data_IF_668075777990
#
_entry.id   IF_668075777990
#
_cell.length_a   1.000
_cell.length_b   1.000
_cell.length_c   1.000
_cell.angle_alpha   90.00
_cell.angle_beta   90.00
_cell.angle_gamma   90.00
#
_symmetry.space_group_name_H-M   'P 1'
#
loop_
_entity.id
_entity.type
_entity.pdbx_description
1 polymer ?
#
# COMPACT_ATOMS: atom_id res chain seq x y z
N UNK A 1 -2.76 15.80 4.33
CA UNK A 1 -3.56 14.72 4.71
C UNK A 1 -3.20 13.14 3.62
N UNK A 2 -2.88 11.85 4.71
CA UNK A 2 -2.27 11.06 4.28
C UNK A 2 -3.02 10.42 3.49
N UNK A 3 -3.61 10.03 2.18
CA UNK A 3 -4.26 8.94 1.56
C UNK A 3 -4.22 7.79 2.48
N UNK A 4 -4.80 7.34 3.13
CA UNK A 4 -4.60 5.56 3.33
C UNK A 4 -5.32 4.85 2.36
N UNK A 5 -4.37 4.02 1.76
CA UNK A 5 -4.69 3.37 1.22
C UNK A 5 -5.24 1.75 1.22
N UNK A 6 -6.73 2.07 1.53
CA UNK A 6 -6.91 0.44 2.20
C UNK A 6 -7.24 -0.63 1.65
N UNK A 7 -6.88 -1.35 1.92
CA UNK A 7 -6.97 -2.97 0.86
C UNK A 7 -8.07 -3.66 0.87
N UNK A 8 -9.03 -3.06 0.68
CA UNK A 8 -10.75 -2.74 0.76
C UNK A 8 -10.77 -3.21 -1.17
N UNK A 9 -11.00 -4.28 -1.71
CA UNK A 9 -11.72 -3.95 -3.43
C UNK A 9 -13.39 -3.32 -3.57
N UNK A 10 -13.73 -3.38 -2.51
CA UNK A 10 -15.30 -2.85 -2.26
C UNK A 10 -14.98 -1.33 -1.76
N UNK A 11 -15.42 -0.52 -2.74
CA UNK A 11 -15.50 1.35 -2.45
C UNK A 11 -16.02 1.58 -1.42
N UNK A 12 -17.21 0.68 -0.92
CA UNK A 12 -18.10 0.95 -0.10
C UNK A 12 -17.28 0.46 1.32
N UNK A 13 -16.47 -0.89 1.58
CA UNK A 13 -15.81 -0.92 2.54
C UNK A 13 -14.28 -0.02 3.38
N UNK A 14 -13.83 0.63 2.03
CA UNK A 14 -12.77 1.48 1.89
C UNK A 14 -13.87 2.94 2.98
N UNK A 15 -14.23 3.18 2.52
CA UNK A 15 -15.30 4.13 2.76
C UNK A 15 -15.29 3.98 4.27
N UNK A 16 -15.80 3.12 4.76
CA UNK A 16 -16.51 2.81 6.19
C UNK A 16 -14.98 2.45 7.19
N UNK A 17 -14.28 2.09 6.27
CA UNK A 17 -12.88 1.88 7.52
C UNK A 17 -12.28 3.23 7.05
N UNK A 18 -12.23 4.10 6.07
CA UNK A 18 -11.56 5.27 6.63
C UNK A 18 -11.92 6.28 7.53
N UNK A 19 -13.69 6.43 7.79
CA UNK A 19 -14.14 7.17 8.18
C UNK A 19 -14.04 6.32 9.75
N UNK A 20 -14.22 5.36 10.36
CA UNK A 20 -13.91 4.42 11.24
C UNK A 20 -11.94 4.53 11.74
N UNK A 21 -11.06 5.15 10.66
CA UNK A 21 -9.77 5.34 10.95
C UNK A 21 -9.98 6.64 11.99
N UNK A 22 -10.47 7.34 11.17
CA UNK A 22 -10.76 9.05 12.07
C UNK A 22 -11.35 8.90 13.55
N UNK A 23 -12.29 8.09 13.76
CA UNK A 23 -12.68 7.83 14.99
C UNK A 23 -14.15 7.12 14.80
N UNK A 24 -14.92 7.05 16.42
CA UNK A 24 -15.69 6.04 17.03
C UNK A 24 -16.74 6.54 16.03
N UNK A 25 -18.02 5.73 14.92
CA UNK A 25 -18.86 6.40 14.47
C UNK A 25 -20.23 5.74 14.92
N UNK A 26 -21.54 6.35 14.83
CA UNK A 26 -22.74 5.44 14.96
C UNK A 26 -23.01 4.84 13.26
N UNK A 27 -23.96 3.41 13.97
CA UNK A 27 -24.21 2.95 12.95
C UNK A 27 -24.92 3.90 11.59
N UNK A 28 -25.72 5.03 12.01
CA UNK A 28 -26.43 6.26 11.18
C UNK A 28 -25.54 6.33 10.44
N UNK A 29 -24.37 7.12 11.10
CA UNK A 29 -23.44 7.56 10.18
C UNK A 29 -23.21 7.45 8.91
N UNK A 30 -22.35 5.90 9.74
CA UNK A 30 -21.70 4.65 8.45
C UNK A 30 -22.53 4.66 7.41
N UNK A 31 -23.82 4.13 7.76
CA UNK A 31 -25.37 3.92 6.68
C UNK A 31 -25.57 4.85 5.74
N UNK A 32 -25.46 6.27 6.12
CA UNK A 32 -25.67 7.70 5.40
C UNK A 32 -24.40 7.52 4.63
N UNK A 33 -23.11 7.11 4.96
CA UNK A 33 -21.96 7.63 3.74
C UNK A 33 -22.18 6.42 2.78
N UNK A 34 -22.47 5.48 3.24
CA UNK A 34 -22.49 4.29 1.76
C UNK A 34 -23.66 4.43 1.16
N UNK A 35 -25.15 5.22 1.72
CA UNK A 35 -26.16 5.69 1.59
C UNK A 35 -27.09 4.29 1.48
N UNK A 36 -26.99 3.60 2.57
CA UNK A 36 -28.00 2.16 2.43
C UNK A 36 -28.31 2.60 4.84
N UNK A 37 -29.04 1.34 5.13
CA UNK A 37 -29.76 1.25 5.98
C UNK A 37 -29.22 0.91 7.41
N UNK A 38 -29.32 1.92 8.36
CA UNK A 38 -28.55 1.58 9.75
C UNK A 38 -28.60 -0.02 10.45
N UNK A 39 -29.35 -0.69 10.05
CA UNK A 39 -29.45 -2.16 9.99
C UNK A 39 -28.42 -3.25 9.39
N UNK A 40 -27.85 -2.52 8.09
CA UNK A 40 -27.25 -3.49 7.53
C UNK A 40 -25.59 -2.79 7.26
N UNK A 41 -25.00 -2.37 8.69
CA UNK A 41 -23.98 -2.23 8.82
C UNK A 41 -23.52 -3.43 9.50
N UNK A 42 -24.08 -3.45 10.10
CA UNK A 42 -23.43 -4.80 11.12
C UNK A 42 -23.48 -5.58 10.54
N UNK A 43 -24.35 -6.17 9.56
CA UNK A 43 -24.17 -7.56 8.87
C UNK A 43 -22.83 -7.35 7.64
N UNK A 44 -22.57 -6.15 7.02
CA UNK A 44 -21.36 -5.75 6.75
C UNK A 44 -19.49 -5.71 7.37
N UNK A 45 -20.56 -5.35 8.61
CA UNK A 45 -19.02 -5.46 9.80
C UNK A 45 -18.94 -6.59 10.80
N UNK A 46 -19.81 -7.17 10.29
CA UNK A 46 -20.04 -9.08 11.23
C UNK A 46 -18.70 -9.64 10.87
N UNK A 47 -18.09 -9.76 9.92
CA UNK A 47 -16.82 -10.65 9.88
C UNK A 47 -15.43 -10.33 10.24
N UNK A 48 -15.55 -8.42 10.09
CA UNK A 48 -14.56 -7.75 10.69
C UNK A 48 -14.71 -7.15 12.28
N UNK A 49 -15.81 -7.79 12.67
CA UNK A 49 -16.00 -7.84 14.49
C UNK A 49 -15.70 -9.01 14.98
N UNK A 50 -15.76 -10.44 14.20
CA UNK A 50 -15.34 -11.41 14.50
C UNK A 50 -13.96 -11.37 14.53
N UNK A 51 -13.32 -11.27 13.69
CA UNK A 51 -11.79 -10.95 13.36
C UNK A 51 -10.86 -10.10 14.33
N UNK A 52 -11.81 -9.68 15.29
CA UNK A 52 -11.49 -8.60 16.44
C UNK A 52 -11.12 -7.09 15.62
N UNK A 53 -11.37 -6.84 14.10
CA UNK A 53 -10.77 -5.59 13.88
C UNK A 53 -11.67 -4.25 13.98
N UNK A 54 -13.10 -4.45 14.05
CA UNK A 54 -14.02 -3.54 14.88
C UNK A 54 -14.29 -3.78 16.16
N UNK A 55 -14.47 -2.86 17.02
CA UNK A 55 -15.57 -2.68 18.37
C UNK A 55 -16.79 -2.48 18.13
N UNK A 56 -17.87 -3.02 18.56
CA UNK A 56 -19.10 -2.57 18.67
C UNK A 56 -19.46 -2.24 20.67
N UNK A 57 -19.96 -0.68 20.81
CA UNK A 57 -20.43 -0.83 21.60
C UNK A 57 -21.52 -0.46 21.86
N UNK A 58 -22.88 -0.38 22.75
CA UNK A 58 -24.11 0.33 22.54
C UNK A 58 -23.78 1.14 23.91
N UNK A 59 -24.50 2.63 23.38
CA UNK A 59 -24.41 4.11 23.78
C UNK A 59 -26.14 4.14 23.33
N UNK A 60 -27.16 4.21 24.75
CA UNK A 60 -28.13 4.66 24.49
C UNK A 60 -29.13 4.25 23.29
N UNK A 61 -28.82 2.46 23.59
CA UNK A 61 -29.52 1.43 22.71
C UNK A 61 -29.19 1.74 21.15
N UNK A 62 -27.90 2.77 20.72
CA UNK A 62 -27.20 2.32 19.47
C UNK A 62 -25.98 2.29 19.30
N UNK A 63 -25.84 1.40 18.11
CA UNK A 63 -24.31 0.88 17.94
C UNK A 63 -23.63 1.49 17.63
N UNK A 64 -22.41 1.83 18.60
CA UNK A 64 -21.24 2.51 18.03
C UNK A 64 -19.94 1.67 17.65
N UNK A 65 -19.16 1.61 16.50
CA UNK A 65 -18.35 1.18 15.50
C UNK A 65 -16.95 1.69 15.78
N UNK A 66 -16.37 1.23 16.36
CA UNK A 66 -14.41 1.69 16.35
C UNK A 66 -13.42 0.58 15.81
N UNK A 67 -12.49 1.01 15.63
CA UNK A 67 -11.29 0.69 14.88
C UNK A 67 -10.74 -0.59 16.01
N UNK A 68 -10.05 -1.18 16.33
CA UNK A 68 -9.16 -1.42 17.37
C UNK A 68 -7.67 -0.84 17.25
N UNK A 69 -7.30 -0.98 18.70
CA UNK A 69 -5.81 -0.21 17.99
C UNK A 69 -5.02 -1.43 17.12
N UNK A 70 -4.59 -2.82 17.52
CA UNK A 70 -4.31 -3.57 16.39
C UNK A 70 -4.93 -3.31 15.35
N UNK A 71 -6.42 -3.08 15.32
CA UNK A 71 -6.66 -2.94 13.58
C UNK A 71 -6.15 -1.91 13.06
N UNK A 72 -5.95 -0.43 14.11
CA UNK A 72 -5.44 0.47 13.56
C UNK A 72 -3.95 0.69 12.94
N UNK A 73 -3.05 -0.20 13.88
CA UNK A 73 -1.71 -0.74 13.50
C UNK A 73 -1.88 -1.25 12.15
N UNK A 74 -2.72 -2.65 12.31
CA UNK A 74 -3.05 -3.09 10.74
C UNK A 74 -2.98 -2.52 9.58
N UNK A 75 -3.74 -1.72 9.36
CA UNK A 75 -4.36 -0.91 8.52
C UNK A 75 -3.42 0.16 8.51
N UNK A 76 -2.56 0.32 9.05
CA UNK A 76 -1.17 1.81 9.04
C UNK A 76 -0.26 0.79 8.45
N UNK A 77 -0.14 -0.18 9.02
CA UNK A 77 1.21 -1.06 8.45
C UNK A 77 1.14 -2.50 6.94
N UNK A 78 -0.55 -3.09 7.03
CA UNK A 78 -0.72 -3.17 5.71
C UNK A 78 -0.81 -2.29 4.69
N UNK A 79 0.60 -1.93 3.87
CA UNK A 79 1.30 -0.90 3.29
C UNK A 79 2.11 0.22 4.38
N UNK A 80 2.87 -0.12 5.38
CA UNK A 80 4.05 0.31 5.72
C UNK A 80 5.07 0.15 4.76
N UNK A 81 5.71 1.36 4.50
CA UNK A 81 6.84 1.10 2.97
C UNK A 81 7.82 0.24 4.25
N UNK A 82 8.09 0.26 5.99
CA UNK A 82 9.00 0.06 6.45
C UNK A 82 8.97 -1.62 6.53
N UNK A 83 7.55 -2.02 6.21
CA UNK A 83 7.85 -3.90 6.54
C UNK A 83 8.02 -4.05 5.14
N UNK A 84 7.61 -3.46 3.97
CA UNK A 84 8.75 -3.53 2.84
C UNK A 84 10.00 -3.28 2.44
N UNK A 85 10.62 -2.65 3.53
CA UNK A 85 12.28 -2.34 3.41
C UNK A 85 12.95 -3.12 4.06
N UNK A 86 12.11 -4.15 5.57
CA UNK A 86 12.56 -4.65 5.98
C UNK A 86 13.13 -6.02 5.23
N UNK A 87 11.70 -6.58 4.64
CA UNK A 87 11.86 -7.64 3.80
C UNK A 87 12.83 -7.64 2.80
N UNK A 88 12.77 -6.13 2.49
CA UNK A 88 13.64 -5.93 0.93
C UNK A 88 15.34 -6.18 1.40
N UNK A 89 15.28 -5.39 2.81
CA UNK A 89 16.79 -5.74 3.49
C UNK A 89 17.52 -7.37 3.69
N UNK A 90 16.44 -8.11 4.65
CA UNK A 90 16.53 -9.62 4.52
C UNK A 90 16.86 -10.46 3.30
N UNK A 91 16.14 -10.17 2.09
CA UNK A 91 16.48 -10.62 0.93
C UNK A 91 17.72 -10.27 0.56
N UNK A 92 18.26 -8.99 0.24
CA UNK A 92 19.34 -8.25 0.09
C UNK A 92 20.99 -8.81 1.17
N UNK A 93 20.45 -9.13 2.14
CA UNK A 93 21.08 -9.38 2.77
C UNK A 93 22.12 -8.02 3.71
N UNK A 94 21.68 -6.97 3.49
CA UNK A 94 22.19 -5.67 3.84
C UNK A 94 21.39 -4.91 4.20
N UNK A 95 21.77 -3.80 4.54
CA UNK A 95 20.74 -2.77 5.05
C UNK A 95 20.70 -1.72 3.52
N UNK A 96 19.36 -0.88 3.45
CA UNK A 96 18.89 -0.32 2.38
C UNK A 96 20.08 1.32 2.45
N UNK A 97 20.75 1.65 1.43
CA UNK A 97 21.02 2.97 1.81
C UNK A 97 20.13 3.95 1.16
N UNK A 98 20.34 5.27 0.93
CA UNK A 98 19.41 6.30 0.65
C UNK A 98 18.46 5.78 -0.84
N UNK A 99 19.83 5.69 -1.45
CA UNK A 99 19.34 5.74 -2.77
C UNK A 99 18.57 4.52 -2.86
N UNK A 100 18.60 3.61 -2.69
CA UNK A 100 17.79 2.20 -2.61
C UNK A 100 16.95 2.21 -1.97
N UNK A 101 16.94 2.74 -0.93
CA UNK A 101 15.12 3.10 -0.10
C UNK A 101 14.15 3.87 -1.04
N UNK A 102 15.56 5.13 -1.65
CA UNK A 102 13.82 5.54 -2.08
C UNK A 102 13.92 5.22 -3.45
N UNK A 103 14.90 4.14 -4.82
CA UNK A 103 14.16 3.02 -5.73
C UNK A 103 13.07 2.11 -5.34
N UNK A 104 13.19 1.80 -4.04
CA UNK A 104 12.12 1.02 -3.84
C UNK A 104 10.80 1.49 -3.30
N UNK A 105 11.34 2.85 -2.48
CA UNK A 105 9.79 4.11 -2.30
C UNK A 105 8.88 3.61 -3.91
N UNK A 106 9.69 4.35 -4.89
CA UNK A 106 8.80 4.42 -6.65
C UNK A 106 8.00 3.38 -6.59
N UNK A 107 8.52 2.43 -6.53
CA UNK A 107 7.98 0.73 -6.41
C UNK A 107 6.34 0.78 -5.22
N UNK A 108 7.11 1.15 -4.34
CA UNK A 108 6.19 0.54 -2.94
C UNK A 108 4.89 1.71 -3.79
N UNK A 109 5.21 2.95 -4.07
CA UNK A 109 4.35 4.10 -4.14
C UNK A 109 3.30 3.55 -5.44
N UNK A 110 3.91 2.90 -6.56
CA UNK A 110 3.49 2.64 -7.96
C UNK A 110 2.86 1.11 -8.15
N UNK A 111 1.38 0.99 -8.57
CA UNK A 111 1.00 0.01 -9.29
C UNK A 111 2.03 -0.81 -9.83
N UNK A 112 2.41 -0.01 -10.95
CA UNK A 112 3.44 -0.96 -12.00
C UNK A 112 4.11 0.51 -11.84
N UNK A 113 4.97 0.32 -13.23
CA UNK A 113 5.72 1.47 -14.07
C UNK A 113 5.82 0.30 -15.30
N UNK A 114 5.13 1.15 -16.28
CA UNK A 114 5.06 0.84 -17.56
C UNK A 114 6.32 1.15 -18.69
N UNK A 115 6.61 0.76 -19.44
CA UNK A 115 8.26 1.03 -20.21
C UNK A 115 6.97 2.27 -21.40
N UNK A 116 7.42 3.18 -21.57
CA UNK A 116 6.80 4.29 -22.71
C UNK A 116 7.86 4.38 -23.70
N UNK A 117 7.54 4.81 -24.83
CA UNK A 117 8.55 5.10 -26.17
C UNK A 117 9.52 6.28 -25.62
N UNK A 118 8.68 7.58 -24.94
CA UNK A 118 9.93 8.66 -24.68
C UNK A 118 11.10 8.31 -23.35
N UNK A 119 10.69 7.28 -22.57
CA UNK A 119 11.44 6.93 -21.20
C UNK A 119 11.77 5.74 -20.81
N UNK A 120 12.76 5.18 -20.95
CA UNK A 120 12.78 3.43 -20.14
C UNK A 120 12.03 3.44 -18.67
N UNK A 121 12.03 2.76 -18.46
CA UNK A 121 11.83 2.18 -16.89
C UNK A 121 12.62 2.69 -16.08
N UNK A 122 14.36 2.69 -16.21
CA UNK A 122 15.14 3.09 -15.52
C UNK A 122 15.00 4.70 -15.33
N UNK A 123 15.15 5.47 -16.49
CA UNK A 123 14.61 7.46 -16.42
C UNK A 123 13.66 7.28 -15.77
N UNK A 124 12.45 6.48 -16.05
CA UNK A 124 10.87 7.30 -15.06
C UNK A 124 11.18 6.67 -13.62
N UNK A 125 12.12 5.95 -13.30
CA UNK A 125 12.12 5.83 -11.78
C UNK A 125 13.25 6.79 -11.58
N UNK A 126 14.67 6.96 -11.98
CA UNK A 126 15.41 8.12 -11.86
C UNK A 126 14.55 9.85 -11.87
N UNK A 127 13.79 9.82 -12.79
CA UNK A 127 13.26 11.46 -12.41
C UNK A 127 12.36 11.19 -11.53
N UNK A 128 11.80 9.73 -10.69
CA UNK A 128 10.84 10.30 -9.82
C UNK A 128 12.26 9.95 -8.62
N UNK A 129 12.91 9.70 -8.22
CA UNK A 129 14.00 9.93 -7.06
C UNK A 129 14.61 10.97 -7.68
N UNK A 130 14.89 11.24 -8.02
CA UNK A 130 15.87 12.90 -8.56
C UNK A 130 14.78 14.21 -7.78
N UNK A 131 13.23 13.87 -7.68
CA UNK A 131 12.56 14.70 -6.92
C UNK A 131 13.00 15.26 -5.16
N UNK A 132 13.61 14.19 -4.89
CA UNK A 132 13.52 14.12 -3.47
C UNK A 132 15.03 13.88 -2.77
N UNK A 133 15.98 13.14 -4.32
CA UNK A 133 17.40 12.90 -3.89
C UNK A 133 18.27 13.10 -5.07
N UNK A 134 18.35 14.42 -4.99
CA UNK A 134 18.88 15.41 -6.17
C UNK A 134 20.74 14.75 -6.68
N UNK A 135 21.19 13.75 -5.93
CA UNK A 135 22.22 13.44 -6.12
C UNK A 135 22.12 12.31 -6.88
N UNK A 136 21.16 11.02 -6.77
CA UNK A 136 21.67 10.12 -7.36
C UNK A 136 21.39 10.02 -8.90
N UNK A 137 22.37 8.94 -9.60
CA UNK A 137 22.50 9.25 -11.26
C UNK A 137 21.80 7.80 -11.65
N UNK A 138 21.46 8.27 -13.00
CA UNK A 138 20.38 7.41 -14.07
C UNK A 138 21.60 6.48 -13.52
N UNK A 139 22.90 6.04 -13.81
CA UNK A 139 23.96 4.81 -13.52
C UNK A 139 23.73 3.89 -12.52
N UNK A 140 23.40 5.08 -11.18
CA UNK A 140 23.15 4.56 -10.32
C UNK A 140 21.96 3.68 -9.85
N UNK A 141 20.62 4.53 -10.00
CA UNK A 141 19.41 3.79 -10.87
C UNK A 141 19.11 2.77 -11.57
N UNK A 142 19.85 2.39 -12.73
CA UNK A 142 20.12 1.18 -13.23
C UNK A 142 20.99 0.06 -12.35
N UNK A 143 22.07 0.28 -11.80
CA UNK A 143 22.48 -0.61 -10.93
C UNK A 143 21.45 -1.06 -9.81
N UNK A 144 21.01 -0.41 -9.38
CA UNK A 144 20.03 -0.82 -8.28
C UNK A 144 18.63 -1.82 -8.70
N UNK A 145 18.28 -1.41 -9.99
CA UNK A 145 17.13 -1.96 -10.82
C UNK A 145 17.65 -3.32 -10.98
N UNK A 146 18.80 -3.47 -11.68
CA UNK A 146 19.68 -4.78 -12.18
C UNK A 146 19.72 -5.79 -10.72
N UNK A 147 19.86 -5.20 -9.44
CA UNK A 147 20.13 -6.19 -8.24
C UNK A 147 18.64 -6.25 -7.57
N UNK A 148 17.96 -5.45 -7.58
CA UNK A 148 16.47 -6.07 -7.21
C UNK A 148 15.72 -6.87 -7.77
N UNK A 149 16.06 -6.98 -9.12
CA UNK A 149 15.75 -7.79 -10.40
C UNK A 149 16.08 -8.97 -10.58
N UNK A 150 17.55 -9.13 -10.05
CA UNK A 150 18.39 -10.67 -9.63
C UNK A 150 17.74 -10.76 -8.45
N UNK A 151 17.13 -10.04 -7.42
CA UNK A 151 16.68 -10.67 -5.72
C UNK A 151 15.32 -11.00 -5.97
N UNK A 152 14.60 -10.80 -7.05
CA UNK A 152 12.95 -10.97 -6.83
C UNK A 152 12.32 -9.97 -5.79
N UNK A 153 13.01 -8.90 -5.79
CA UNK A 153 12.25 -7.63 -5.31
C UNK A 153 11.88 -6.99 -6.28
N UNK A 154 11.94 -6.49 -6.81
CA UNK A 154 11.62 -6.50 -8.95
C UNK A 154 10.97 -7.36 -9.39
N UNK A 155 9.90 -7.52 -9.68
CA UNK A 155 9.29 -8.12 -11.10
C UNK A 155 9.32 -7.32 -12.42
N UNK A 156 9.87 -7.68 -13.17
CA UNK A 156 9.92 -7.04 -15.16
C UNK A 156 9.28 -8.12 -15.44
N UNK A 157 8.00 -7.99 -16.58
CA UNK A 157 7.29 -8.16 -17.34
C UNK A 157 8.05 -8.01 -18.67
N UNK A 158 8.92 -9.21 -19.56
CA UNK A 158 9.84 -8.98 -20.59
C UNK A 158 8.79 -9.90 -21.62
N UNK A 159 8.77 -9.41 -22.93
CA UNK A 159 8.53 -10.23 -24.20
C UNK A 159 9.83 -11.20 -24.60
N UNK A 160 9.52 -12.26 -25.29
CA UNK A 160 10.18 -13.28 -25.64
C UNK A 160 11.06 -12.55 -26.85
N UNK A 161 11.61 -11.13 -27.19
CA UNK A 161 12.48 -10.36 -27.27
C UNK A 161 13.41 -9.73 -26.24
N UNK A 162 12.91 -9.77 -25.33
CA UNK A 162 14.01 -9.45 -24.11
C UNK A 162 13.33 -8.16 -23.75
N UNK A 163 12.62 -7.72 -24.14
CA UNK A 163 11.91 -6.20 -24.28
C UNK A 163 10.82 -6.19 -23.33
N UNK A 164 11.20 -4.85 -22.21
CA UNK A 164 10.54 -5.07 -20.51
C UNK A 164 9.66 -3.77 -21.22
N UNK A 165 8.28 -5.09 -20.85
CA UNK A 165 6.93 -4.00 -20.74
C UNK A 165 6.73 -3.04 -19.48
N UNK A 166 6.62 -3.34 -18.56
CA UNK A 166 5.67 -3.03 -17.08
C UNK A 166 7.22 -3.79 -16.33
N UNK A 167 7.47 -3.08 -14.94
CA UNK A 167 7.94 -3.42 -13.62
C UNK A 167 7.32 -2.75 -12.83
N UNK A 168 7.25 -4.02 -11.47
CA UNK A 168 6.69 -3.97 -10.36
C UNK A 168 7.08 -4.35 -8.96
N UNK A 169 6.97 -3.85 -7.94
CA UNK A 169 6.88 -4.79 -6.56
C UNK A 169 6.73 -6.34 -6.71
N UNK A 170 7.30 -6.86 -6.20
CA UNK A 170 6.93 -8.33 -5.83
C UNK A 170 5.92 -8.47 -5.13
N UNK A 171 4.69 -9.52 -5.33
CA UNK A 171 4.14 -9.40 -4.16
C UNK A 171 4.29 -10.23 -2.76
N UNK A 172 5.29 -11.03 -3.13
CA UNK A 172 5.49 -11.60 -1.20
C UNK A 172 5.74 -10.44 -0.37
N UNK A 173 6.69 -9.56 -0.90
CA UNK A 173 6.80 -8.61 0.07
C UNK A 173 5.79 -7.79 0.70
N UNK A 174 4.73 -7.41 0.07
CA UNK A 174 3.27 -6.69 0.18
C UNK A 174 2.20 -7.97 1.13
N UNK A 175 2.95 -9.39 1.59
CA UNK A 175 2.25 -10.28 2.07
C UNK A 175 2.36 -10.14 3.89
#
# INVERSE_FOLDING_TARGET
MMEITLPFRSKNMATLFKELHSGPKLAKQLANLIKTESKEIYPRLKRYIVKGWVKVRKVNNVNVYSLTEAARKILESKGSFEKVKEKAEEILGHRLDEDETEVLRVFYESKYIENSRDETIAEQVYYAVRKRNRKITLTRVEEILKEFTLRRIVFAFRLRSGQILKARLDKSLLQ
#
